data_IF_066003523609
#
_entry.id   IF_066003523609
#
_cell.length_a   1.000
_cell.length_b   1.000
_cell.length_c   1.000
_cell.angle_alpha   90.00
_cell.angle_beta   90.00
_cell.angle_gamma   90.00
#
_symmetry.space_group_name_H-M   'P 1'
#
loop_
_entity.id
_entity.type
_entity.pdbx_description
1 polymer ?
#
# COMPACT_ATOMS: atom_id res chain seq x y z
N UNK A 1 -12.96 -23.09 -13.01
CA UNK A 1 -14.35 -21.83 -12.75
C UNK A 1 -13.73 -20.61 -13.89
N UNK A 2 -15.10 -20.50 -14.47
CA UNK A 2 -14.78 -18.83 -14.80
C UNK A 2 -14.39 -17.88 -13.56
N UNK A 3 -13.62 -17.07 -14.01
CA UNK A 3 -13.51 -16.05 -13.06
C UNK A 3 -14.91 -15.47 -12.42
N UNK A 4 -15.00 -15.27 -11.17
CA UNK A 4 -16.49 -14.35 -10.62
C UNK A 4 -15.60 -13.14 -9.72
N UNK A 5 -17.05 -11.81 -10.13
CA UNK A 5 -16.92 -10.79 -8.85
C UNK A 5 -17.86 -10.54 -8.49
N UNK A 6 -17.91 -10.53 -7.18
CA UNK A 6 -19.30 -11.01 -6.43
C UNK A 6 -19.10 -9.67 -5.23
N UNK A 7 -20.32 -8.78 -5.23
CA UNK A 7 -20.55 -8.02 -4.00
C UNK A 7 -21.24 -8.79 -3.15
N UNK A 8 -20.52 -8.40 -1.44
CA UNK A 8 -21.22 -9.35 -0.48
C UNK A 8 -20.90 -8.23 0.60
N UNK A 9 -20.69 -8.93 1.59
CA UNK A 9 -20.18 -8.17 2.89
C UNK A 9 -19.61 -8.69 3.57
N UNK A 10 -18.62 -8.48 4.42
CA UNK A 10 -17.14 -8.88 5.56
C UNK A 10 -18.20 -8.35 7.12
N UNK A 11 -17.95 -9.39 7.38
CA UNK A 11 -17.92 -9.43 9.03
C UNK A 11 -16.52 -9.68 9.59
N UNK A 12 -16.67 -8.48 10.48
CA UNK A 12 -15.06 -9.07 11.57
C UNK A 12 -14.93 -8.02 12.31
N UNK A 13 -14.25 -8.61 13.33
CA UNK A 13 -14.17 -8.15 14.90
C UNK A 13 -13.32 -6.72 14.82
N UNK A 14 -13.82 -5.64 15.20
CA UNK A 14 -13.01 -4.07 15.22
C UNK A 14 -13.37 -3.48 15.78
N UNK A 15 -12.76 -2.00 15.64
CA UNK A 15 -13.18 -0.96 16.42
C UNK A 15 -13.78 -0.06 15.53
N UNK A 16 -15.11 0.73 15.70
CA UNK A 16 -15.32 1.32 14.89
C UNK A 16 -14.45 2.74 14.91
N UNK A 17 -14.33 2.81 13.34
CA UNK A 17 -14.28 4.54 13.32
C UNK A 17 -15.10 5.50 13.57
N UNK A 18 -14.90 6.36 14.23
CA UNK A 18 -15.98 7.10 14.80
C UNK A 18 -16.33 8.21 13.07
N UNK A 19 -17.65 9.44 13.47
CA UNK A 19 -17.61 10.10 12.09
C UNK A 19 -16.03 10.66 11.89
N UNK A 20 -15.68 11.38 11.53
CA UNK A 20 -14.79 12.54 11.00
C UNK A 20 -15.26 13.67 11.77
N UNK A 21 -13.83 14.58 12.35
CA UNK A 21 -14.44 15.63 13.09
C UNK A 21 -14.70 16.84 12.04
N UNK A 22 -15.49 17.53 12.86
CA UNK A 22 -16.21 18.55 12.45
C UNK A 22 -15.88 19.47 12.49
N UNK A 23 -14.31 20.00 12.31
CA UNK A 23 -13.74 21.13 12.53
C UNK A 23 -12.30 20.61 11.37
N UNK A 24 -12.10 21.65 10.79
CA UNK A 24 -10.74 21.53 9.76
C UNK A 24 -9.89 21.13 10.94
N UNK A 25 -9.00 20.34 9.72
CA UNK A 25 -7.83 19.63 10.23
C UNK A 25 -6.42 21.08 10.35
N UNK A 26 -6.17 21.30 11.96
CA UNK A 26 -5.42 21.78 12.45
C UNK A 26 -4.33 21.66 12.88
N UNK A 27 -4.30 20.06 13.18
CA UNK A 27 -3.04 19.78 12.89
C UNK A 27 -2.19 19.57 11.52
N UNK A 28 -0.67 19.69 11.95
CA UNK A 28 0.23 19.21 10.80
C UNK A 28 0.38 17.77 10.78
N UNK A 29 0.00 16.75 10.07
CA UNK A 29 -0.03 15.17 10.19
C UNK A 29 1.54 14.70 10.07
N UNK A 30 2.29 15.77 9.53
CA UNK A 30 3.58 15.39 8.62
C UNK A 30 4.92 16.54 8.27
N UNK A 31 4.90 17.33 9.51
CA UNK A 31 5.46 18.25 9.42
C UNK A 31 7.42 17.26 9.40
N UNK A 32 7.91 17.13 7.98
CA UNK A 32 9.04 16.67 7.73
C UNK A 32 9.58 17.05 6.55
N UNK A 33 9.97 18.06 5.79
CA UNK A 33 10.92 18.35 5.18
C UNK A 33 12.36 17.06 5.14
N UNK A 34 12.27 16.50 4.16
CA UNK A 34 13.30 15.40 4.16
C UNK A 34 14.67 15.96 3.92
N UNK A 35 15.58 15.91 4.51
CA UNK A 35 16.41 16.10 4.55
C UNK A 35 17.79 14.92 3.70
N UNK A 36 18.52 15.48 2.55
CA UNK A 36 18.71 13.89 1.77
C UNK A 36 20.04 14.18 1.65
N UNK A 37 21.22 13.42 2.10
CA UNK A 37 22.82 13.09 2.08
C UNK A 37 22.68 12.41 0.90
N UNK A 38 22.52 12.68 -0.35
CA UNK A 38 22.21 11.59 -1.48
C UNK A 38 23.62 12.41 -2.63
N UNK A 39 23.87 11.71 -3.58
CA UNK A 39 24.87 12.42 -4.87
C UNK A 39 23.81 13.11 -5.65
N UNK A 40 24.25 14.17 -6.44
CA UNK A 40 23.41 15.11 -7.14
C UNK A 40 22.56 15.23 -7.46
N UNK A 41 22.15 13.79 -8.66
CA UNK A 41 20.84 13.53 -9.35
C UNK A 41 20.07 12.70 -8.21
N UNK A 42 20.36 12.32 -7.60
CA UNK A 42 19.80 11.35 -6.98
C UNK A 42 17.85 12.27 -5.56
N UNK A 43 18.87 12.88 -5.47
CA UNK A 43 18.03 14.10 -4.76
C UNK A 43 17.03 15.38 -5.43
N UNK A 44 16.91 15.16 -6.63
CA UNK A 44 15.76 15.63 -7.61
C UNK A 44 14.69 15.15 -6.79
N UNK A 45 13.63 16.54 -6.77
CA UNK A 45 12.57 15.89 -6.79
C UNK A 45 11.72 15.59 -5.29
N UNK A 46 13.07 15.25 -4.40
CA UNK A 46 12.83 15.47 -2.45
C UNK A 46 12.25 16.70 -2.35
N UNK A 47 11.17 16.42 -1.24
CA UNK A 47 10.08 17.68 -1.11
C UNK A 47 9.45 18.12 -1.87
N UNK A 48 9.23 17.87 -2.95
CA UNK A 48 8.48 17.98 -4.33
C UNK A 48 6.94 18.10 -4.17
N UNK A 49 6.41 19.13 -4.09
CA UNK A 49 4.63 19.07 -3.94
C UNK A 49 4.00 17.88 -2.77
N UNK A 50 4.88 18.47 -1.32
CA UNK A 50 4.57 17.70 -0.11
C UNK A 50 3.16 18.99 0.55
N UNK A 51 2.44 18.33 1.41
CA UNK A 51 1.68 19.80 2.37
C UNK A 51 2.18 19.08 3.34
N UNK A 52 2.00 20.63 4.35
CA UNK A 52 1.92 20.51 6.03
C UNK A 52 0.80 20.56 6.50
N UNK A 53 -0.11 20.15 5.94
CA UNK A 53 -1.66 19.92 6.29
C UNK A 53 -2.25 18.73 5.82
N UNK A 54 -3.31 18.10 6.61
CA UNK A 54 -4.81 17.28 6.03
C UNK A 54 -5.56 17.88 5.41
N UNK A 55 -5.75 19.30 4.82
CA UNK A 55 -7.20 19.91 4.00
C UNK A 55 -6.81 19.68 2.90
N UNK A 56 -7.96 19.42 2.18
CA UNK A 56 -9.64 19.80 2.50
C UNK A 56 -9.91 18.67 3.61
N UNK A 57 -9.22 17.50 3.96
CA UNK A 57 -9.95 16.30 4.80
C UNK A 57 -10.18 16.31 6.48
N UNK A 58 -10.78 16.78 6.86
CA UNK A 58 -11.17 16.50 8.37
C UNK A 58 -10.32 15.09 9.04
N UNK A 59 -10.10 15.23 10.35
CA UNK A 59 -9.52 14.23 10.71
C UNK A 59 -10.38 12.96 11.06
N UNK A 60 -9.63 11.59 11.29
CA UNK A 60 -10.86 10.40 11.60
C UNK A 60 -10.18 9.87 12.91
N UNK A 61 -9.80 10.66 14.31
CA UNK A 61 -9.21 10.56 15.61
C UNK A 61 -10.03 9.90 16.81
N UNK A 62 -11.53 10.27 16.10
CA UNK A 62 -12.56 10.07 17.14
C UNK A 62 -12.95 7.95 16.91
N UNK A 63 -11.80 7.21 18.05
CA UNK A 63 -12.24 5.52 18.12
C UNK A 63 -11.69 5.23 19.69
N UNK A 64 -12.36 4.38 19.97
CA UNK A 64 -12.22 4.17 21.46
C UNK A 64 -11.99 2.43 21.29
N UNK A 65 -10.16 2.48 21.36
CA UNK A 65 -9.59 1.05 21.52
C UNK A 65 -10.89 -0.20 22.92
N UNK A 66 -11.12 0.19 23.55
CA UNK A 66 -11.69 -0.32 24.53
C UNK A 66 -13.35 -1.06 23.81
N UNK A 67 -13.96 -0.34 22.68
CA UNK A 67 -15.31 -0.45 22.37
C UNK A 67 -15.27 -1.38 20.94
N UNK A 68 -14.90 -2.63 21.17
CA UNK A 68 -14.74 -3.92 20.26
C UNK A 68 -15.77 -4.67 19.94
N UNK A 69 -16.18 -4.36 18.73
CA UNK A 69 -17.80 -5.03 18.59
C UNK A 69 -17.86 -5.64 16.52
N UNK A 70 -18.48 -6.54 16.70
CA UNK A 70 -18.42 -6.89 15.29
C UNK A 70 -18.97 -5.88 14.12
N UNK A 71 -17.77 -5.45 13.21
CA UNK A 71 -18.00 -4.58 12.24
C UNK A 71 -18.80 -5.77 10.93
N UNK A 72 -20.16 -4.89 10.05
CA UNK A 72 -20.00 -5.24 8.82
C UNK A 72 -19.33 -4.01 7.81
N UNK A 73 -18.88 -4.68 6.60
CA UNK A 73 -18.32 -3.58 5.79
C UNK A 73 -18.47 -4.16 4.54
N UNK A 74 -18.79 -3.15 3.18
CA UNK A 74 -19.28 -3.54 2.13
C UNK A 74 -18.07 -4.20 1.39
N UNK A 75 -18.02 -5.61 0.46
CA UNK A 75 -16.76 -5.80 -0.21
C UNK A 75 -17.46 -6.57 -1.09
N UNK A 76 -15.80 -6.80 -1.84
CA UNK A 76 -16.05 -7.76 -3.49
C UNK A 76 -14.91 -8.30 -3.57
N UNK A 77 -15.65 -9.64 -3.86
CA UNK A 77 -14.54 -10.82 -3.87
C UNK A 77 -14.36 -10.95 -5.66
N UNK A 78 -13.13 -11.13 -6.07
CA UNK A 78 -12.59 -11.51 -7.45
C UNK A 78 -11.96 -12.90 -7.26
N UNK A 79 -12.31 -14.01 -7.69
CA UNK A 79 -11.96 -15.21 -7.88
C UNK A 79 -11.67 -15.83 -8.72
N UNK A 80 -10.83 -17.24 -9.14
CA UNK A 80 -11.02 -18.20 -10.11
C UNK A 80 -10.95 -19.43 -9.00
N UNK A 81 -9.94 -20.06 -10.05
CA UNK A 81 -9.83 -21.94 -9.44
C UNK A 81 -8.68 -21.34 -8.48
N UNK A 82 -7.40 -20.64 -8.74
CA UNK A 82 -6.46 -20.40 -7.93
C UNK A 82 -6.21 -19.70 -6.77
N UNK A 83 -7.21 -18.55 -6.96
CA UNK A 83 -6.97 -17.08 -6.47
C UNK A 83 -8.74 -16.91 -5.62
N UNK A 84 -8.33 -16.28 -4.16
CA UNK A 84 -9.49 -14.96 -4.04
C UNK A 84 -9.00 -14.02 -3.63
N UNK A 85 -9.52 -12.85 -3.68
CA UNK A 85 -9.05 -11.84 -4.02
C UNK A 85 -10.32 -11.21 -2.97
N UNK A 86 -10.04 -10.40 -1.71
CA UNK A 86 -11.37 -9.71 -0.99
C UNK A 86 -10.61 -8.32 -1.06
N UNK A 87 -11.39 -7.26 -1.22
CA UNK A 87 -11.79 -6.17 -1.47
C UNK A 87 -12.51 -5.49 -0.15
N UNK A 88 -12.04 -5.10 0.91
CA UNK A 88 -13.18 -3.82 1.69
C UNK A 88 -13.57 -2.39 1.27
N UNK A 89 -14.68 -2.26 0.32
CA UNK A 89 -14.73 -1.13 -0.15
C UNK A 89 -14.83 0.14 0.64
N UNK A 90 -15.25 0.04 1.96
CA UNK A 90 -15.62 1.55 2.89
C UNK A 90 -14.08 1.37 3.72
N UNK A 91 -13.06 0.98 3.55
CA UNK A 91 -11.69 0.55 4.34
C UNK A 91 -10.56 1.21 2.85
N UNK A 92 -11.38 2.36 2.38
CA UNK A 92 -10.21 2.92 0.79
C UNK A 92 -9.90 1.68 0.20
N UNK A 93 -10.87 0.62 -0.07
CA UNK A 93 -11.26 -0.30 -1.32
C UNK A 93 -9.54 -1.23 -0.57
N UNK A 94 -9.21 -1.40 0.32
CA UNK A 94 -8.17 -2.39 1.22
C UNK A 94 -8.75 -3.67 0.04
N UNK A 95 -7.17 -4.42 -0.49
CA UNK A 95 -7.36 -6.00 -0.41
C UNK A 95 -6.93 -6.26 0.31
N UNK A 96 -8.11 -6.90 1.24
CA UNK A 96 -8.06 -7.15 2.55
C UNK A 96 -7.18 -9.14 2.80
N UNK A 97 -7.90 -9.60 1.96
CA UNK A 97 -7.42 -10.69 1.33
C UNK A 97 -6.84 -11.23 -0.07
N UNK A 98 -5.77 -11.97 0.51
CA UNK A 98 -5.59 -12.26 -1.60
C UNK A 98 -5.09 -13.81 -0.66
N UNK A 99 -6.02 -14.92 -1.04
CA UNK A 99 -6.20 -16.56 -0.87
C UNK A 99 -5.51 -17.21 -1.77
N UNK A 100 -4.14 -18.03 -1.50
CA UNK A 100 -4.10 -19.03 -3.00
C UNK A 100 -4.72 -20.29 -2.44
N UNK A 101 -5.43 -20.81 -3.31
CA UNK A 101 -6.73 -21.78 -3.18
C UNK A 101 -5.97 -23.26 -3.62
N UNK A 102 -4.53 -22.91 -4.28
CA UNK A 102 -4.27 -24.09 -4.45
C UNK A 102 -3.02 -24.68 -3.11
N UNK A 103 -2.49 -23.99 -2.59
CA UNK A 103 -1.80 -23.74 -1.46
C UNK A 103 -2.34 -23.85 -0.35
N UNK A 104 -3.72 -23.34 -0.24
CA UNK A 104 -4.57 -23.47 1.30
C UNK A 104 -4.04 -22.45 1.98
N UNK A 105 -3.50 -20.98 1.80
CA UNK A 105 -2.66 -20.07 2.76
C UNK A 105 -2.83 -19.21 1.65
N UNK A 106 -2.81 -17.62 3.18
CA UNK A 106 -2.80 -16.36 2.86
C UNK A 106 -1.78 -16.27 1.90
N UNK A 107 -1.76 -15.26 0.99
CA UNK A 107 -0.04 -14.36 0.57
C UNK A 107 -0.06 -13.24 1.17
N UNK A 108 -1.10 -12.50 1.81
CA UNK A 108 -1.07 -11.61 2.25
C UNK A 108 -1.28 -11.72 4.18
N UNK A 109 -0.95 -10.33 4.85
CA UNK A 109 -0.85 -10.22 6.06
C UNK A 109 -2.89 -9.65 6.01
N UNK A 110 -3.68 -11.03 6.14
CA UNK A 110 -5.05 -11.18 6.49
C UNK A 110 -5.35 -10.57 7.60
N UNK A 111 -5.22 -9.35 8.52
CA UNK A 111 -6.07 -9.35 9.53
C UNK A 111 -6.97 -9.88 9.78
N UNK A 112 -6.88 -10.19 11.31
CA UNK A 112 -8.61 -10.98 11.96
C UNK A 112 -9.58 -10.24 12.56
N UNK A 113 -8.85 -8.79 12.58
CA UNK A 113 -9.44 -7.73 13.20
C UNK A 113 -9.45 -6.44 12.47
N UNK A 114 -10.67 -5.74 12.72
CA UNK A 114 -10.30 -4.41 11.82
C UNK A 114 -9.88 -3.21 13.33
N UNK A 115 -8.70 -2.78 13.52
CA UNK A 115 -8.01 -2.14 14.49
C UNK A 115 -7.34 -0.64 13.98
N UNK A 116 -8.15 0.46 13.83
CA UNK A 116 -7.59 2.11 13.63
C UNK A 116 -6.63 2.24 14.51
N UNK A 117 -5.33 2.87 14.37
CA UNK A 117 -4.18 3.48 14.93
C UNK A 117 -3.38 4.79 14.16
N UNK A 118 -2.53 5.56 15.16
CA UNK A 118 -2.64 6.88 14.31
C UNK A 118 -1.77 7.00 13.38
N UNK A 119 -1.61 6.54 12.26
CA UNK A 119 -0.19 6.22 10.99
C UNK A 119 -0.38 7.42 9.94
N UNK A 120 -1.97 7.15 9.58
CA UNK A 120 -2.50 7.94 8.44
C UNK A 120 -2.41 9.40 8.31
N UNK A 121 -2.99 10.33 7.24
CA UNK A 121 -2.98 11.51 6.88
C UNK A 121 -4.03 12.27 7.95
N UNK A 122 -5.23 11.46 7.66
CA UNK A 122 -6.18 11.70 8.71
C UNK A 122 -6.17 10.86 10.41
N UNK A 123 -5.03 10.67 10.91
CA UNK A 123 -4.85 9.61 11.69
C UNK A 123 -5.35 8.28 11.16
N UNK A 124 -7.03 7.88 11.50
CA UNK A 124 -7.03 6.62 11.55
C UNK A 124 -6.28 5.69 10.20
N UNK A 125 -5.25 4.70 10.49
CA UNK A 125 -4.65 3.34 9.37
C UNK A 125 -5.19 2.65 10.51
N UNK A 126 -4.89 1.26 9.51
CA UNK A 126 -4.58 -0.19 10.35
C UNK A 126 -3.97 -0.88 9.17
N UNK A 127 -2.88 -2.24 9.90
CA UNK A 127 -1.80 -2.76 9.11
C UNK A 127 -3.04 -4.17 8.50
N UNK A 128 -2.15 -4.47 7.63
CA UNK A 128 -2.31 -5.93 6.89
C UNK A 128 -3.49 -5.62 5.63
N UNK A 129 -3.10 -6.76 4.68
CA UNK A 129 -3.86 -6.44 3.32
C UNK A 129 -2.62 -5.42 2.22
N UNK A 130 -3.28 -5.34 1.37
CA UNK A 130 -2.58 -4.29 0.41
C UNK A 130 -3.40 -2.83 0.01
N UNK A 131 -3.31 -1.31 0.58
CA UNK A 131 -3.39 -0.05 0.53
C UNK A 131 -2.82 0.41 -0.83
N UNK A 132 -3.94 1.01 -1.61
CA UNK A 132 -3.54 2.01 -2.54
C UNK A 132 -3.12 3.46 -2.24
N UNK A 133 -1.92 3.93 -2.29
CA UNK A 133 -2.18 5.05 -1.96
C UNK A 133 -2.18 6.36 -2.90
N UNK A 134 -2.74 7.18 -2.87
CA UNK A 134 -2.98 8.23 -4.27
C UNK A 134 -2.67 9.51 -3.63
N UNK A 135 -1.87 10.32 -4.45
CA UNK A 135 -1.79 12.08 -3.87
C UNK A 135 -0.76 12.42 -3.33
N UNK A 136 -0.82 12.32 -2.37
CA UNK A 136 0.37 12.92 -1.19
C UNK A 136 1.14 11.85 -0.64
N UNK A 137 2.19 12.28 -0.32
CA UNK A 137 2.84 11.41 0.41
C UNK A 137 2.21 10.53 2.04
N UNK A 138 2.81 9.65 1.98
CA UNK A 138 2.15 9.08 3.31
C UNK A 138 1.10 7.96 3.20
N UNK A 139 0.66 7.10 4.18
CA UNK A 139 -0.55 6.53 4.16
C UNK A 139 -1.99 6.98 3.45
N UNK A 140 -3.10 6.51 2.46
CA UNK A 140 -3.84 7.47 1.79
C UNK A 140 -4.78 8.30 2.63
N UNK A 141 -5.69 9.03 2.15
CA UNK A 141 -6.43 9.95 3.07
C UNK A 141 -7.70 9.35 3.25
N UNK A 142 -7.73 7.99 2.52
CA UNK A 142 -9.22 7.45 2.51
C UNK A 142 -8.52 6.36 2.77
N UNK A 143 -7.95 6.05 3.77
CA UNK A 143 -7.48 3.81 4.43
C UNK A 143 -8.78 4.11 5.07
N UNK A 144 -9.56 4.50 5.74
CA UNK A 144 -10.60 4.18 6.64
C UNK A 144 -12.22 5.49 6.25
N UNK A 145 -12.19 5.62 4.33
CA UNK A 145 -12.92 5.89 3.86
C UNK A 145 -13.46 5.55 2.82
N UNK A 146 -15.18 5.48 2.50
CA UNK A 146 -15.27 4.54 1.44
C UNK A 146 -14.90 4.81 0.27
N UNK A 147 -14.99 3.46 -1.04
CA UNK A 147 -14.33 4.06 -2.16
C UNK A 147 -15.80 3.79 -3.50
N UNK A 148 -15.72 4.70 -4.51
CA UNK A 148 -16.46 3.85 -5.40
C UNK A 148 -16.43 2.76 -5.71
N UNK A 149 -16.71 1.67 -6.12
CA UNK A 149 -16.57 0.65 -7.41
C UNK A 149 -17.34 0.71 -7.98
N UNK A 150 -17.06 -0.21 -8.92
CA UNK A 150 -17.86 -1.13 -9.88
C UNK A 150 -17.49 -2.03 -10.90
N UNK A 151 -18.46 -2.88 -11.57
CA UNK A 151 -18.13 -3.71 -12.04
C UNK A 151 -17.81 -3.40 -13.19
N UNK A 152 -17.15 -4.04 -14.29
CA UNK A 152 -16.57 -3.87 -16.00
C UNK A 152 -16.65 -5.15 -16.17
N UNK A 153 -16.67 -5.48 -17.31
CA UNK A 153 -16.34 -7.05 -18.41
C UNK A 153 -15.38 -6.51 -19.44
N UNK A 154 -14.62 -7.34 -19.53
CA UNK A 154 -13.17 -7.23 -20.43
C UNK A 154 -13.18 -8.43 -21.29
N UNK A 155 -13.72 -8.25 -22.19
CA UNK A 155 -13.73 -9.42 -23.01
C UNK A 155 -12.54 -10.66 -23.33
N UNK A 156 -11.41 -10.04 -22.89
CA UNK A 156 -9.71 -10.99 -23.00
C UNK A 156 -10.14 -11.03 -21.44
N UNK A 157 -10.30 -10.43 -20.58
CA UNK A 157 -9.98 -10.77 -19.15
C UNK A 157 -10.97 -11.24 -18.04
N UNK A 158 -12.50 -10.81 -18.62
CA UNK A 158 -13.43 -11.17 -17.75
C UNK A 158 -14.27 -10.18 -16.92
N UNK A 159 -14.48 -10.68 -15.79
CA UNK A 159 -15.18 -9.67 -14.61
C UNK A 159 -13.68 -8.67 -14.38
N UNK A 160 -13.84 -7.45 -14.07
CA UNK A 160 -13.14 -6.09 -13.60
C UNK A 160 -13.80 -5.50 -12.38
N UNK A 161 -12.90 -5.43 -11.30
CA UNK A 161 -13.20 -4.80 -10.20
C UNK A 161 -12.48 -3.31 -10.47
N UNK A 162 -13.34 -2.57 -10.59
CA UNK A 162 -13.00 -0.90 -10.62
C UNK A 162 -13.37 -0.41 -9.48
N UNK A 163 -12.26 -0.04 -9.13
CA UNK A 163 -12.07 0.76 -7.74
C UNK A 163 -11.72 2.66 -7.84
N UNK A 164 -12.64 3.48 -7.89
CA UNK A 164 -12.37 4.68 -8.49
C UNK A 164 -12.58 6.08 -7.24
N UNK A 165 -11.78 7.09 -7.53
CA UNK A 165 -12.33 8.19 -6.49
C UNK A 165 -11.79 9.58 -7.48
N UNK A 166 -11.92 10.86 -6.69
CA UNK A 166 -11.48 11.98 -6.74
C UNK A 166 -10.68 12.61 -6.29
N UNK A 167 -8.81 12.67 -5.76
CA UNK A 167 -8.24 13.02 -5.05
C UNK A 167 -8.93 14.49 -5.01
N UNK A 168 -9.12 15.30 -4.03
CA UNK A 168 -9.77 16.31 -3.53
C UNK A 168 -8.28 17.63 -3.35
N UNK A 169 -7.32 17.27 -2.80
CA UNK A 169 -6.75 17.98 -2.77
C UNK A 169 -5.29 17.92 -4.08
N UNK A 170 -5.34 16.78 -4.73
CA UNK A 170 -4.75 17.10 -6.31
C UNK A 170 -5.48 17.53 -7.24
N UNK A 171 -6.97 17.97 -7.40
CA UNK A 171 -7.42 17.86 -8.10
C UNK A 171 -7.95 16.96 -9.18
N UNK A 172 -7.43 15.62 -9.16
CA UNK A 172 -7.46 14.71 -10.27
C UNK A 172 -8.07 13.42 -9.66
N UNK A 173 -9.16 12.74 -11.10
CA UNK A 173 -9.72 11.41 -10.72
C UNK A 173 -8.12 10.18 -10.69
N UNK A 174 -8.79 9.47 -9.41
CA UNK A 174 -7.82 8.12 -9.49
C UNK A 174 -8.55 6.90 -9.79
N UNK A 175 -8.45 5.49 -10.39
CA UNK A 175 -9.12 4.74 -10.67
C UNK A 175 -7.64 3.52 -10.60
N UNK A 176 -8.48 2.70 -10.06
CA UNK A 176 -6.73 1.26 -10.28
C UNK A 176 -8.24 0.06 -10.74
N UNK A 177 -7.71 -0.82 -11.57
CA UNK A 177 -8.72 -1.64 -11.82
C UNK A 177 -7.98 -2.99 -11.62
N UNK A 178 -8.89 -3.83 -10.85
CA UNK A 178 -8.29 -5.40 -11.00
C UNK A 178 -9.02 -6.61 -11.93
N UNK A 179 -7.43 -7.26 -12.35
CA UNK A 179 -8.19 -8.54 -13.28
C UNK A 179 -7.44 -9.67 -12.39
N UNK A 180 -8.66 -10.68 -12.84
CA UNK A 180 -8.37 -11.99 -12.36
C UNK A 180 -8.37 -12.93 -13.28
N UNK A 181 -7.45 -13.05 -14.47
CA UNK A 181 -8.02 -13.87 -15.82
C UNK A 181 -8.48 -15.96 -15.22
N UNK A 182 -9.42 -16.13 -15.58
CA UNK A 182 -9.13 -17.54 -15.45
C UNK A 182 -8.42 -18.21 -14.99
N UNK A 183 -7.15 -18.42 -15.50
CA UNK A 183 -6.34 -19.37 -15.88
C UNK A 183 -4.58 -18.83 -14.73
N UNK A 184 -5.40 -17.56 -14.42
CA UNK A 184 -4.34 -17.13 -13.81
C UNK A 184 -3.99 -17.10 -12.44
N UNK A 185 -2.53 -17.09 -11.87
CA UNK A 185 -2.20 -17.59 -10.13
C UNK A 185 -1.60 -16.06 -9.71
N UNK A 186 -1.95 -14.77 -10.78
CA UNK A 186 -1.90 -13.59 -10.52
C UNK A 186 -2.98 -12.46 -10.68
N UNK A 187 -2.92 -11.50 -9.58
CA UNK A 187 -4.03 -10.87 -9.44
C UNK A 187 -3.20 -9.59 -10.36
N UNK A 188 -3.64 -8.94 -11.33
CA UNK A 188 -3.63 -7.83 -11.90
C UNK A 188 -4.37 -6.53 -11.72
N UNK A 189 -3.20 -5.61 -11.53
CA UNK A 189 -3.94 -4.41 -11.00
C UNK A 189 -3.10 -2.92 -12.08
N UNK A 190 -4.16 -2.49 -12.45
CA UNK A 190 -3.86 -1.24 -13.20
C UNK A 190 -4.36 0.22 -12.60
N UNK A 191 -3.51 0.94 -12.29
CA UNK A 191 -3.51 1.90 -11.83
C UNK A 191 -3.94 2.99 -12.84
N UNK A 192 -4.87 4.07 -12.47
CA UNK A 192 -4.40 5.05 -13.37
C UNK A 192 -4.79 6.31 -12.83
N UNK A 193 -4.06 7.61 -13.36
CA UNK A 193 -4.62 8.75 -12.34
C UNK A 193 -4.16 9.55 -13.85
N UNK A 194 -5.65 10.94 -14.01
CA UNK A 194 -5.35 11.73 -15.05
C UNK A 194 -5.50 13.32 -14.48
N UNK A 195 -4.55 13.40 -14.66
CA UNK A 195 -4.58 15.32 -14.88
C UNK A 195 -5.60 15.85 -15.59
N UNK A 196 -6.59 16.26 -15.50
CA UNK A 196 -7.88 16.92 -16.53
C UNK A 196 -6.95 18.59 -16.47
N UNK A 197 -6.09 19.05 -15.33
CA UNK A 197 -5.83 20.54 -15.48
C UNK A 197 -4.64 20.61 -16.53
N UNK A 198 -4.19 21.92 -16.61
CA UNK A 198 -3.08 22.47 -17.62
C UNK A 198 -1.81 22.68 -16.92
N UNK A 199 -2.06 22.57 -15.44
CA UNK A 199 -1.13 22.94 -14.74
C UNK A 199 -0.37 21.17 -13.96
N UNK A 200 0.87 21.42 -13.96
CA UNK A 200 1.48 19.99 -13.31
C UNK A 200 1.06 20.04 -12.19
N UNK A 201 0.53 18.76 -11.70
CA UNK A 201 -0.07 17.84 -10.28
C UNK A 201 1.18 16.98 -9.76
N UNK A 202 1.72 17.73 -9.01
CA UNK A 202 2.82 16.52 -8.12
C UNK A 202 1.63 15.33 -7.50
N UNK A 203 2.18 14.24 -7.80
CA UNK A 203 1.42 13.03 -7.53
C UNK A 203 2.46 12.13 -6.39
N UNK A 204 1.97 11.60 -5.66
CA UNK A 204 2.37 10.51 -5.04
C UNK A 204 1.75 9.14 -5.08
N UNK A 205 2.40 8.00 -5.52
CA UNK A 205 1.58 6.45 -5.33
C UNK A 205 2.29 5.62 -5.12
N UNK A 206 2.03 4.40 -4.00
CA UNK A 206 2.11 3.86 -3.42
C UNK A 206 1.17 2.20 -3.29
N UNK A 207 1.31 1.03 -3.66
CA UNK A 207 0.75 -0.05 -3.45
C UNK A 207 1.55 -0.68 -2.00
N UNK A 208 1.52 -0.10 -1.11
CA UNK A 208 1.59 -0.77 -0.03
C UNK A 208 1.18 -1.92 0.66
N UNK A 209 2.13 -2.88 0.28
CA UNK A 209 1.36 -4.64 1.01
C UNK A 209 2.02 -5.22 1.76
N UNK A 210 1.01 -5.63 2.93
CA UNK A 210 1.42 -6.24 4.42
C UNK A 210 1.86 -7.59 3.74
N UNK A 211 2.87 -8.65 4.02
CA UNK A 211 3.30 -9.69 3.89
C UNK A 211 3.55 -10.15 5.69
N UNK A 212 3.28 -11.99 5.40
CA UNK A 212 3.73 -11.91 6.88
C UNK A 212 5.25 -12.33 6.92
N UNK A 213 5.72 -11.75 8.04
CA UNK A 213 7.04 -12.51 8.08
C UNK A 213 7.33 -13.58 8.62
N UNK A 214 8.28 -14.33 8.44
CA UNK A 214 8.03 -15.89 8.74
C UNK A 214 9.68 -16.08 9.40
N UNK A 215 10.31 -16.83 9.92
CA UNK A 215 11.42 -17.17 10.61
C UNK A 215 12.10 -17.42 9.46
N UNK A 216 13.36 -17.10 9.07
CA UNK A 216 14.70 -16.93 8.07
C UNK A 216 13.61 -16.84 6.92
N UNK A 217 12.69 -16.13 6.33
CA UNK A 217 12.37 -15.55 5.62
C UNK A 217 12.88 -14.34 4.64
N UNK A 218 13.02 -14.41 3.68
CA UNK A 218 14.18 -13.65 2.55
C UNK A 218 13.66 -12.96 1.55
N UNK A 219 13.67 -11.46 1.27
CA UNK A 219 13.58 -10.46 0.67
C UNK A 219 14.45 -10.63 -0.42
N UNK A 220 14.11 -10.97 -1.56
CA UNK A 220 14.74 -10.55 -2.77
C UNK A 220 13.96 -9.93 -4.09
N UNK A 221 15.29 -8.36 -4.06
CA UNK A 221 14.94 -7.56 -5.33
C UNK A 221 16.27 -7.37 -6.35
N UNK A 222 15.92 -6.86 -7.63
CA UNK A 222 17.63 -7.16 -7.88
C UNK A 222 18.09 -5.62 -7.98
N UNK A 223 18.63 -5.20 -7.02
CA UNK A 223 18.82 -3.93 -6.83
C UNK A 223 20.06 -4.14 -5.48
N UNK A 224 21.52 -3.85 -5.84
CA UNK A 224 22.91 -3.86 -5.50
C UNK A 224 22.92 -2.44 -4.13
N UNK A 225 21.74 -1.40 -4.22
CA UNK A 225 21.95 -0.54 -3.57
C UNK A 225 20.20 0.12 -2.93
N UNK A 226 20.87 0.67 -2.13
CA UNK A 226 19.26 1.49 -1.38
C UNK A 226 19.09 2.47 -0.61
N UNK A 227 18.07 3.60 -1.23
CA UNK A 227 18.09 4.96 -0.03
C UNK A 227 17.42 4.11 1.04
N UNK A 228 18.12 4.76 2.07
CA UNK A 228 17.88 4.43 3.31
C UNK A 228 16.98 5.28 3.75
N UNK A 229 16.17 5.49 4.95
CA UNK A 229 15.78 6.83 6.07
C UNK A 229 16.48 6.29 7.22
N UNK A 230 17.66 6.93 7.79
CA UNK A 230 17.93 7.00 8.95
C UNK A 230 17.76 8.14 10.34
N UNK A 231 17.77 7.39 11.32
CA UNK A 231 17.53 8.46 12.27
C UNK A 231 18.71 8.60 13.26
N UNK A 232 19.28 10.05 13.53
CA UNK A 232 19.70 10.12 14.18
C UNK A 232 19.30 11.57 15.26
N UNK A 233 19.33 11.63 16.72
CA UNK A 233 18.79 12.64 17.93
C UNK A 233 17.31 13.07 17.06
N UNK A 234 16.46 12.07 16.73
CA UNK A 234 15.20 12.86 16.50
C UNK A 234 14.67 13.31 15.07
N UNK A 235 16.10 13.77 14.16
CA UNK A 235 15.61 13.99 12.93
C UNK A 235 15.99 12.42 11.99
N UNK A 236 15.17 12.30 11.15
CA UNK A 236 15.06 11.71 9.72
C UNK A 236 16.01 11.50 8.32
N UNK A 237 16.79 11.11 8.04
CA UNK A 237 17.41 12.06 6.55
C UNK A 237 17.34 10.33 6.23
N UNK A 238 17.60 11.11 4.69
CA UNK A 238 17.64 10.10 3.62
C UNK A 238 19.47 9.92 3.21
N UNK A 239 19.86 8.70 2.88
CA UNK A 239 21.33 8.10 2.67
C UNK A 239 21.25 6.84 1.67
N UNK A 240 22.19 6.93 0.90
CA UNK A 240 22.13 5.55 0.00
C UNK A 240 23.53 4.72 0.63
N UNK A 241 23.38 3.25 0.60
CA UNK A 241 23.85 2.31 0.76
C UNK A 241 23.80 1.02 0.28
N UNK A 242 24.79 0.12 0.20
CA UNK A 242 24.95 -1.08 -0.31
C UNK A 242 24.08 -1.89 0.29
N UNK A 243 23.61 -2.58 -0.88
CA UNK A 243 22.89 -4.12 -0.44
C UNK A 243 24.04 -5.05 -0.59
N UNK A 244 23.82 -6.65 0.42
CA UNK A 244 22.91 -6.81 1.60
C UNK A 244 23.27 -6.81 2.60
N UNK A 245 24.94 -6.27 2.91
CA UNK A 245 25.55 -5.54 4.34
C UNK A 245 25.92 -4.28 4.55
N UNK A 246 25.54 -3.17 3.62
CA UNK A 246 25.66 -2.01 4.16
C UNK A 246 25.23 -1.27 5.55
N UNK A 247 24.89 -1.90 6.35
CA UNK A 247 24.31 -1.63 7.19
C UNK A 247 24.73 -2.93 8.46
N UNK A 248 25.95 -3.83 8.23
CA UNK A 248 26.63 -4.51 8.81
C UNK A 248 26.29 -5.80 9.32
N UNK A 249 24.95 -6.17 8.68
CA UNK A 249 24.06 -7.47 8.58
C UNK A 249 23.68 -7.67 7.31
N UNK A 250 23.18 -9.17 7.20
CA UNK A 250 22.69 -9.25 5.58
C UNK A 250 20.82 -8.95 5.89
N UNK A 251 21.19 -7.59 5.63
CA UNK A 251 19.27 -6.55 4.83
C UNK A 251 18.55 -7.61 4.06
N UNK A 252 18.72 -8.79 3.99
CA UNK A 252 18.02 -9.23 3.12
C UNK A 252 17.05 -10.43 3.50
N UNK A 253 17.23 -10.49 5.14
CA UNK A 253 16.28 -10.68 6.10
C UNK A 253 15.85 -10.20 7.14
N UNK A 254 14.54 -9.79 6.73
CA UNK A 254 13.91 -8.90 7.61
C UNK A 254 13.95 -8.80 8.95
N UNK A 255 14.18 -10.08 9.90
CA UNK A 255 14.68 -10.29 10.92
C UNK A 255 15.63 -9.76 11.57
N UNK A 256 16.82 -9.85 10.58
CA UNK A 256 18.08 -9.37 11.48
C UNK A 256 17.83 -7.70 12.16
N UNK A 257 16.86 -7.18 11.21
CA UNK A 257 16.89 -5.61 11.37
C UNK A 257 16.35 -5.51 12.83
N UNK A 258 17.17 -4.35 13.72
CA UNK A 258 16.90 -4.54 15.29
C UNK A 258 16.09 -2.75 15.61
N UNK A 259 15.36 -2.42 14.66
CA UNK A 259 14.72 -1.59 14.68
C UNK A 259 14.28 -1.19 13.47
N UNK A 260 12.74 -0.67 13.07
CA UNK A 260 12.01 -0.19 11.72
C UNK A 260 12.85 0.84 10.88
N UNK A 261 12.97 0.07 9.89
CA UNK A 261 14.00 0.71 8.78
C UNK A 261 12.54 1.09 7.36
N UNK A 262 13.23 2.14 6.86
CA UNK A 262 12.35 2.42 5.00
C UNK A 262 13.80 1.89 4.19
N UNK A 263 13.76 0.95 3.55
CA UNK A 263 14.75 0.77 1.95
C UNK A 263 13.64 1.25 0.58
N UNK A 264 14.28 1.94 0.13
CA UNK A 264 13.67 2.56 -1.14
C UNK A 264 15.05 1.97 -2.04
N UNK A 265 14.60 0.48 -2.71
CA UNK A 265 15.73 -0.11 -3.45
C UNK A 265 15.88 0.76 -4.79
N UNK A 266 17.50 0.76 -5.05
CA UNK A 266 18.17 1.49 -6.47
C UNK A 266 17.28 0.54 -7.65
N UNK A 267 16.82 -0.30 -8.03
CA UNK A 267 16.78 -1.12 -8.94
C UNK A 267 17.32 -0.65 -10.29
N UNK A 268 18.29 -1.32 -11.14
CA UNK A 268 18.76 -0.66 -12.19
C UNK A 268 17.42 -0.72 -13.49
N UNK A 269 17.68 0.00 -14.54
CA UNK A 269 16.58 0.79 -15.17
C UNK A 269 16.11 -0.72 -16.29
N UNK A 270 17.19 -1.00 -16.92
CA UNK A 270 17.03 -2.55 -17.31
C UNK A 270 16.32 -4.00 -16.64
N UNK A 271 16.66 -3.77 -15.38
CA UNK A 271 16.28 -5.18 -14.53
C UNK A 271 14.61 -5.13 -15.13
N UNK A 272 14.34 -6.34 -14.67
CA UNK A 272 12.79 -6.86 -14.34
C UNK A 272 12.51 -6.02 -12.65
N UNK A 273 11.17 -5.44 -12.54
CA UNK A 273 10.76 -4.81 -11.63
C UNK A 273 9.98 -5.39 -10.74
N UNK A 274 10.37 -6.07 -9.38
CA UNK A 274 9.78 -7.02 -8.91
C UNK A 274 10.19 -7.28 -6.76
N UNK A 275 9.84 -7.29 -6.43
CA UNK A 275 10.18 -7.85 -5.22
C UNK A 275 9.25 -9.15 -4.86
N UNK A 276 10.21 -9.77 -4.18
CA UNK A 276 9.99 -11.37 -3.69
C UNK A 276 10.31 -11.95 -2.47
N UNK A 277 9.26 -11.91 -1.65
CA UNK A 277 9.38 -12.24 -0.14
C UNK A 277 9.42 -14.22 -0.38
N UNK A 278 10.95 -15.03 0.37
CA UNK A 278 10.79 -16.14 0.04
C UNK A 278 10.69 -16.40 1.65
N UNK A 279 10.08 -17.52 1.89
CA UNK A 279 9.72 -18.65 3.09
C UNK A 279 10.91 -19.95 3.01
N UNK A 280 11.41 -20.31 3.92
CA UNK A 280 12.60 -21.45 3.94
C UNK A 280 11.61 -22.53 3.83
N UNK A 281 10.53 -22.86 3.39
CA UNK A 281 9.72 -24.00 2.85
C UNK A 281 10.23 -23.94 1.30
N UNK A 282 10.30 -23.13 0.58
CA UNK A 282 10.16 -22.54 -0.54
C UNK A 282 8.92 -21.63 -0.81
N UNK A 283 8.18 -21.89 -0.30
CA UNK A 283 6.70 -20.92 -0.34
C UNK A 283 7.43 -19.25 -0.21
N UNK A 284 6.40 -18.30 -1.38
CA UNK A 284 5.93 -17.12 -1.53
C UNK A 284 5.47 -16.36 -1.56
N UNK A 285 6.10 -14.66 -2.03
CA UNK A 285 5.12 -13.67 -2.36
C UNK A 285 6.05 -12.74 -3.35
N UNK A 286 5.84 -12.49 -4.93
CA UNK A 286 6.31 -11.53 -5.26
C UNK A 286 4.79 -10.70 -5.69
N UNK A 287 5.71 -9.60 -5.98
CA UNK A 287 5.39 -8.27 -6.29
C UNK A 287 5.85 -7.98 -7.64
N UNK A 288 4.93 -7.64 -8.75
CA UNK A 288 5.87 -7.04 -10.10
C UNK A 288 5.21 -6.18 -10.74
N UNK A 289 5.91 -5.06 -11.13
CA UNK A 289 5.43 -4.14 -11.84
C UNK A 289 5.66 -4.06 -13.15
N UNK A 290 5.71 -2.88 -13.95
CA UNK A 290 6.08 -2.58 -15.71
C UNK A 290 7.01 -1.97 -15.33
N UNK A 291 8.15 -1.63 -16.59
CA UNK A 291 9.12 -0.85 -16.54
C UNK A 291 8.55 0.79 -15.56
N UNK A 292 7.48 1.13 -16.18
CA UNK A 292 7.17 2.81 -15.67
C UNK A 292 7.36 2.46 -14.32
N UNK A 293 6.52 1.62 -13.31
CA UNK A 293 6.26 1.59 -11.91
C UNK A 293 7.68 1.19 -11.71
N UNK A 294 8.77 2.13 -11.59
CA UNK A 294 10.13 1.75 -10.51
C UNK A 294 10.16 1.15 -9.71
N UNK A 295 9.74 2.45 -8.67
CA UNK A 295 10.05 2.20 -6.86
C UNK A 295 8.99 0.77 -6.27
N UNK A 296 10.42 0.07 -5.73
CA UNK A 296 9.76 -0.67 -4.73
C UNK A 296 10.58 -0.50 -3.42
N UNK A 297 9.76 -0.89 -2.47
CA UNK A 297 10.33 -0.45 -1.00
C UNK A 297 10.27 -1.49 0.03
N UNK A 298 10.74 -1.82 0.94
CA UNK A 298 10.85 -2.54 1.99
C UNK A 298 10.44 -1.53 3.56
N UNK A 299 9.46 -1.89 4.14
CA UNK A 299 9.32 -1.27 5.32
C UNK A 299 9.35 -2.53 6.34
N UNK A 300 10.26 -2.18 7.41
CA UNK A 300 10.94 -3.64 8.15
C UNK A 300 10.61 -3.04 9.80
#
# INVERSE_FOLDING_TARGET
MKTTLTFTKKQIQGIPAGPASRFPALRDPIKSTIEARLDEDDGLFVNYGMFSDSLPYAMQDDYDLSQKQMLEFDSAILENDFLRAEFVLPLGGRLWSLFDKTAGRELLTANTEFRPSNLAIRNAWFAGGAEFNCGRRGHDVNTCSPRFAAELDDPEFGPVLRIYDYSRDRKTPFQIDFLLPENSRFLFARGRIYNPGKEVVPMYWWSNIAAPMTPGCRVVVPAMETYLNKYDQGSHFLTKTNMPDGEGFDQTYPENFPFVRDHFYNIPAESRKYEALFNRDGSGFIHLSTKRLQGHKLFV
#
